data_IF_731826726435
#
_entry.id   IF_731826726435
#
_cell.length_a   1.000
_cell.length_b   1.000
_cell.length_c   1.000
_cell.angle_alpha   90.00
_cell.angle_beta   90.00
_cell.angle_gamma   90.00
#
_symmetry.space_group_name_H-M   'P 1'
#
loop_
_entity.id
_entity.type
_entity.pdbx_description
1 polymer ?
#
# COMPACT_ATOMS: atom_id res chain seq x y z
N UNK A 1 2.22 -9.42 -11.27
CA UNK A 1 2.13 -8.24 -12.50
C UNK A 1 1.58 -7.33 -12.34
N UNK A 2 1.67 -6.02 -12.91
CA UNK A 2 1.20 -4.69 -13.00
C UNK A 2 -0.11 -4.64 -13.95
N UNK A 3 -0.66 -4.05 -12.95
CA UNK A 3 -1.71 -3.04 -13.90
C UNK A 3 -1.92 -1.82 -13.55
N UNK A 4 -2.55 -0.99 -14.67
CA UNK A 4 -2.91 0.91 -14.01
C UNK A 4 -4.53 0.48 -13.95
N UNK A 5 -4.85 0.40 -12.75
CA UNK A 5 -6.19 0.13 -12.63
C UNK A 5 -6.82 1.57 -12.61
N UNK A 6 -6.12 2.33 -12.56
CA UNK A 6 -6.96 4.43 -13.06
C UNK A 6 -6.51 5.56 -12.79
N UNK A 7 -7.12 6.79 -12.83
CA UNK A 7 -6.94 8.19 -13.07
C UNK A 7 -8.08 8.73 -11.88
N UNK A 8 -7.76 9.22 -10.99
CA UNK A 8 -8.17 9.87 -10.25
C UNK A 8 -8.09 10.93 -9.15
N UNK A 9 -8.76 12.14 -9.30
CA UNK A 9 -8.10 13.27 -9.12
C UNK A 9 -6.61 13.58 -9.05
N UNK A 10 -5.90 13.32 -10.37
CA UNK A 10 -5.16 13.84 -10.82
C UNK A 10 -4.02 12.96 -10.52
N UNK A 11 -4.03 11.97 -9.58
CA UNK A 11 -3.18 10.74 -9.13
C UNK A 11 -3.58 9.30 -10.46
N UNK A 12 -2.17 8.91 -10.57
CA UNK A 12 -2.17 7.38 -11.07
C UNK A 12 -2.33 6.48 -9.88
N UNK A 13 -3.17 5.14 -10.01
CA UNK A 13 -3.40 4.44 -9.66
C UNK A 13 -2.59 2.84 -9.94
N UNK A 14 -1.31 2.33 -9.48
CA UNK A 14 -0.80 1.25 -9.82
C UNK A 14 -1.06 0.44 -9.24
N UNK A 15 -1.47 -1.17 -9.52
CA UNK A 15 -1.68 -2.51 -8.72
C UNK A 15 -0.61 -3.35 -8.94
N UNK A 16 -0.10 -4.12 -8.47
CA UNK A 16 0.83 -5.35 -8.31
C UNK A 16 0.00 -6.33 -7.78
N UNK A 17 -0.21 -7.42 -8.42
CA UNK A 17 -0.23 -8.17 -8.35
C UNK A 17 1.03 -9.95 -8.36
N UNK A 18 0.38 -10.09 -7.23
CA UNK A 18 1.02 -11.69 -6.93
C UNK A 18 0.65 -12.57 -7.11
N UNK A 19 0.68 -13.40 -7.68
CA UNK A 19 -0.01 -14.70 -8.21
C UNK A 19 0.31 -15.63 -6.43
N UNK A 20 -0.55 -16.61 -5.68
CA UNK A 20 -0.45 -17.01 -4.63
C UNK A 20 -1.25 -18.24 -5.24
N UNK A 21 -0.32 -19.32 -4.90
CA UNK A 21 -0.98 -21.05 -5.30
C UNK A 21 -1.08 -21.51 -3.44
N UNK A 22 -2.23 -21.77 -3.48
CA UNK A 22 -2.43 -22.17 -1.45
C UNK A 22 -3.08 -23.66 -2.47
N UNK A 23 -2.15 -24.57 -1.90
CA UNK A 23 -2.89 -25.85 -1.39
C UNK A 23 -3.92 -25.99 -0.33
N UNK A 24 -5.10 -26.75 -0.96
CA UNK A 24 -6.19 -26.92 0.17
C UNK A 24 -6.10 -28.64 -0.13
N UNK A 25 -7.52 -29.09 0.81
CA UNK A 25 -7.34 -30.65 0.93
C UNK A 25 -8.65 -30.78 -0.33
N UNK A 26 -8.78 -29.72 -0.99
CA UNK A 26 -10.22 -29.69 -1.87
C UNK A 26 -8.66 -29.83 -3.36
N UNK A 27 -7.40 -29.17 -3.43
CA UNK A 27 -6.97 -28.96 -4.56
C UNK A 27 -5.88 -27.93 -4.42
N UNK A 28 -5.86 -27.66 -5.45
CA UNK A 28 -4.89 -26.10 -5.78
C UNK A 28 -5.29 -25.11 -6.55
N UNK A 29 -5.83 -24.20 -5.26
CA UNK A 29 -6.30 -22.95 -5.50
C UNK A 29 -4.98 -21.60 -5.95
N UNK A 30 -5.45 -21.19 -6.94
CA UNK A 30 -4.81 -19.65 -7.48
C UNK A 30 -5.51 -18.31 -6.73
N UNK A 31 -4.45 -18.09 -5.72
CA UNK A 31 -5.15 -16.86 -5.19
C UNK A 31 -4.11 -15.67 -5.48
N UNK A 32 -4.39 -14.31 -5.40
CA UNK A 32 -3.61 -13.25 -5.72
C UNK A 32 -3.77 -12.28 -3.91
N UNK A 33 -2.26 -11.71 -3.85
CA UNK A 33 -2.09 -11.00 -3.09
C UNK A 33 -1.22 -9.77 -3.84
N UNK A 34 -1.87 -8.44 -3.11
CA UNK A 34 -1.93 -7.28 -4.06
C UNK A 34 -1.11 -5.77 -3.17
N UNK A 35 -0.45 -5.33 -3.89
CA UNK A 35 0.22 -4.32 -3.45
C UNK A 35 -0.39 -2.73 -4.78
N UNK A 36 -0.61 -2.14 -4.18
CA UNK A 36 -0.69 -1.20 -4.85
C UNK A 36 0.05 0.18 -4.73
N UNK A 37 0.34 1.23 -5.49
CA UNK A 37 1.18 2.43 -5.41
C UNK A 37 0.48 3.99 -6.20
N UNK A 38 0.60 5.03 -5.45
CA UNK A 38 -0.13 6.08 -5.93
C UNK A 38 0.92 6.96 -6.08
N UNK A 39 0.90 7.75 -7.62
CA UNK A 39 1.99 8.32 -8.44
C UNK A 39 0.98 9.68 -8.77
N UNK A 40 1.79 10.72 -8.56
CA UNK A 40 1.28 12.16 -8.99
C UNK A 40 1.56 12.75 -10.50
N UNK A 41 0.71 12.76 -11.14
CA UNK A 41 1.09 13.31 -12.43
C UNK A 41 2.28 14.24 -12.79
N UNK A 42 3.16 14.89 -11.77
CA UNK A 42 3.84 16.04 -12.29
C UNK A 42 5.26 14.98 -12.32
N UNK A 43 5.80 16.32 -13.83
CA UNK A 43 7.17 16.08 -14.33
C UNK A 43 7.50 14.63 -14.17
N UNK A 44 7.90 14.49 -12.65
CA UNK A 44 8.87 13.23 -12.18
C UNK A 44 8.60 12.68 -11.67
N UNK A 45 7.20 12.14 -11.82
CA UNK A 45 6.10 10.93 -11.66
C UNK A 45 6.09 11.10 -9.97
N UNK A 46 6.29 11.06 -9.30
CA UNK A 46 6.13 10.70 -7.62
C UNK A 46 5.64 10.26 -7.14
N UNK A 47 5.89 8.84 -6.70
CA UNK A 47 5.21 7.95 -5.76
C UNK A 47 5.18 8.52 -4.58
N UNK A 48 3.77 8.77 -4.24
CA UNK A 48 3.11 9.19 -3.22
C UNK A 48 3.00 7.92 -1.97
N UNK A 49 3.05 6.92 -2.27
CA UNK A 49 3.28 5.68 -1.25
C UNK A 49 3.24 4.71 -2.27
N UNK A 50 3.19 3.62 -1.00
CA UNK A 50 3.02 2.18 -1.44
C UNK A 50 2.32 1.47 -0.47
N UNK A 51 1.57 0.66 -0.68
CA UNK A 51 0.48 -0.08 0.00
C UNK A 51 -0.01 -1.08 0.16
N UNK A 52 0.68 -2.44 0.87
CA UNK A 52 0.06 -3.78 0.93
C UNK A 52 -1.22 -3.79 1.84
N UNK A 53 -1.99 -4.78 0.23
CA UNK A 53 -4.00 -5.25 0.75
C UNK A 53 -3.27 -6.68 1.79
N UNK A 54 -3.74 -6.48 3.36
CA UNK A 54 -3.42 -7.57 3.71
C UNK A 54 -4.37 -8.86 3.16
N UNK A 55 -5.33 -8.62 3.00
CA UNK A 55 -6.45 -9.64 2.13
C UNK A 55 -5.92 -10.04 1.12
N UNK A 56 -5.81 -11.99 1.31
CA UNK A 56 -5.65 -11.99 -0.40
C UNK A 56 -6.58 -12.40 -0.58
N UNK A 57 -7.06 -12.26 -2.20
CA UNK A 57 -8.04 -12.43 -2.97
C UNK A 57 -8.43 -13.54 -4.03
N UNK A 58 -9.26 -14.28 -3.99
CA UNK A 58 -9.35 -15.35 -5.04
C UNK A 58 -9.69 -14.97 -6.36
N UNK A 59 -10.02 -13.81 -6.70
CA UNK A 59 -9.48 -13.15 -8.56
C UNK A 59 -9.34 -11.50 -8.54
N UNK A 60 -8.60 -11.71 -9.56
CA UNK A 60 -7.98 -10.33 -9.80
C UNK A 60 -8.93 -9.16 -10.22
N UNK A 61 -10.20 -9.09 -10.47
CA UNK A 61 -11.07 -8.83 -11.04
C UNK A 61 -11.31 -8.02 -9.45
N UNK A 62 -11.81 -9.28 -8.56
CA UNK A 62 -11.92 -8.73 -7.41
C UNK A 62 -11.07 -7.78 -6.54
N UNK A 63 -9.62 -7.93 -6.93
CA UNK A 63 -8.75 -7.38 -5.96
C UNK A 63 -8.30 -5.78 -6.74
N UNK A 64 -8.63 -5.69 -8.01
CA UNK A 64 -8.58 -4.92 -8.54
C UNK A 64 -9.64 -3.80 -8.33
N UNK A 65 -10.83 -4.10 -8.27
CA UNK A 65 -11.83 -3.26 -7.82
C UNK A 65 -11.85 -3.09 -6.33
N UNK A 66 -11.16 -3.32 -5.52
CA UNK A 66 -11.25 -3.42 -3.86
C UNK A 66 -10.18 -2.17 -3.98
N UNK A 67 -8.69 -2.91 -4.68
CA UNK A 67 -7.63 -1.40 -5.20
C UNK A 67 -8.19 -0.18 -5.75
N UNK A 68 -8.81 0.00 -6.03
CA UNK A 68 -9.88 1.34 -6.86
C UNK A 68 -10.49 2.18 -6.17
N UNK A 69 -11.41 1.29 -5.13
CA UNK A 69 -12.41 1.93 -3.80
C UNK A 69 -11.56 2.48 -3.06
N UNK A 70 -10.27 1.42 -2.52
CA UNK A 70 -9.28 2.30 -1.17
C UNK A 70 -8.56 3.26 -2.04
N UNK A 71 -7.78 2.73 -2.97
CA UNK A 71 -7.33 4.18 -3.39
C UNK A 71 -7.65 5.21 -3.61
N UNK A 72 -8.97 5.43 -3.94
CA UNK A 72 -10.01 6.75 -3.86
C UNK A 72 -10.33 7.02 -2.47
N UNK A 73 -10.85 6.07 -1.58
CA UNK A 73 -10.81 6.57 -0.28
C UNK A 73 -9.96 7.51 0.27
N UNK A 74 -8.48 6.50 0.00
CA UNK A 74 -7.40 6.88 0.47
C UNK A 74 -7.09 9.00 -0.05
N UNK A 75 -7.29 8.83 -1.24
CA UNK A 75 -6.92 10.42 -2.09
C UNK A 75 -8.10 11.30 -1.84
N UNK A 76 -9.28 10.77 -1.35
CA UNK A 76 -10.26 11.60 -0.89
C UNK A 76 -9.87 12.17 0.79
N UNK A 77 -8.98 11.06 1.58
CA UNK A 77 -8.97 11.68 2.67
C UNK A 77 -7.75 12.26 2.88
N UNK A 78 -6.95 12.35 1.81
CA UNK A 78 -5.57 13.18 1.99
C UNK A 78 -5.85 14.58 1.26
N UNK A 79 -6.80 14.48 0.89
CA UNK A 79 -7.54 15.69 -0.13
C UNK A 79 -8.11 16.48 0.82
N UNK A 80 -8.89 15.97 1.94
CA UNK A 80 -9.83 16.54 3.42
C UNK A 80 -8.55 16.85 4.36
N UNK A 81 -7.52 15.94 4.44
CA UNK A 81 -6.59 16.41 5.51
C UNK A 81 -5.46 17.47 4.99
N UNK A 82 -5.50 17.41 3.57
CA UNK A 82 -4.47 18.33 2.97
C UNK A 82 -5.21 19.70 3.05
N UNK A 83 -6.54 19.64 3.27
CA UNK A 83 -7.52 20.84 3.45
C UNK A 83 -7.35 21.76 4.82
N UNK A 84 -6.70 20.87 5.90
CA UNK A 84 -6.34 20.99 7.51
C UNK A 84 -5.34 21.47 7.52
N UNK A 85 -4.17 20.41 6.97
CA UNK A 85 -2.79 20.55 7.09
C UNK A 85 -1.92 20.17 5.83
N UNK A 86 -1.21 21.97 5.99
CA UNK A 86 0.51 21.56 5.64
C UNK A 86 0.82 21.02 6.50
N UNK A 87 1.82 19.79 5.59
CA UNK A 87 2.74 18.81 6.16
C UNK A 87 2.35 17.63 6.96
N UNK A 88 2.13 16.87 6.22
CA UNK A 88 2.10 15.24 6.49
C UNK A 88 3.41 14.69 6.75
N UNK A 89 4.00 14.90 7.91
CA UNK A 89 5.32 14.31 8.39
C UNK A 89 4.27 12.80 8.54
N UNK A 90 4.61 11.56 7.38
CA UNK A 90 4.74 10.76 7.70
C UNK A 90 5.88 9.77 8.74
N UNK A 91 5.31 9.97 9.62
CA UNK A 91 6.36 9.03 11.00
C UNK A 91 6.79 7.50 10.60
N UNK A 92 7.83 6.94 10.78
CA UNK A 92 7.63 5.36 11.42
C UNK A 92 7.60 5.47 12.52
N UNK A 93 6.97 4.63 12.97
CA UNK A 93 6.80 4.48 14.30
C UNK A 93 7.87 3.65 14.95
N UNK A 94 8.14 4.03 16.15
CA UNK A 94 9.28 3.89 17.22
C UNK A 94 9.44 1.85 17.08
N UNK A 95 10.60 2.09 16.81
CA UNK A 95 10.78 0.66 17.83
C UNK A 95 12.67 1.12 18.48
N UNK A 96 12.22 1.05 19.70
CA UNK A 96 13.11 0.65 20.74
C UNK A 96 14.31 0.33 20.46
N UNK A 97 15.66 0.01 20.47
CA UNK A 97 16.64 -0.33 21.49
C UNK A 97 17.90 0.30 21.68
N UNK A 98 17.83 1.13 22.60
CA UNK A 98 18.62 1.76 23.18
C UNK A 98 19.02 0.69 24.77
N UNK A 99 19.80 -0.02 25.07
CA UNK A 99 20.26 -0.15 25.92
C UNK A 99 21.98 0.12 25.81
N UNK A 100 22.39 0.96 26.33
CA UNK A 100 23.80 1.74 27.03
C UNK A 100 23.69 1.41 28.47
N UNK A 101 24.78 0.93 28.71
CA UNK A 101 24.95 1.13 30.22
C UNK A 101 24.98 -0.12 31.13
N UNK A 102 26.29 -0.66 31.78
CA UNK A 102 27.23 -0.24 32.19
C UNK A 102 28.61 -0.95 32.13
N UNK A 103 29.42 -0.59 32.20
CA UNK A 103 31.12 -0.38 32.04
C UNK A 103 30.87 -0.25 33.78
N UNK A 104 32.26 -1.44 34.69
CA UNK A 104 32.55 -1.52 36.21
C UNK A 104 32.70 -2.57 36.93
N UNK A 105 34.58 -2.16 36.94
CA UNK A 105 34.66 -3.12 38.48
C UNK A 105 34.33 -4.28 38.37
N UNK A 106 35.69 -5.06 38.47
CA UNK A 106 36.57 -5.31 39.50
C UNK A 106 37.93 -5.76 38.72
#
# INVERSE_FOLDING_TARGET
>A
MKHIVGRYRGFAIEAHMEPRTVRSSDGVALRYRVEWSLHTRTLKQKVIGDFADPVIYDSESVALTCVDRNARTLIDAMLADGLERGSVSLLPSTLNASLHGLDGHS
#
